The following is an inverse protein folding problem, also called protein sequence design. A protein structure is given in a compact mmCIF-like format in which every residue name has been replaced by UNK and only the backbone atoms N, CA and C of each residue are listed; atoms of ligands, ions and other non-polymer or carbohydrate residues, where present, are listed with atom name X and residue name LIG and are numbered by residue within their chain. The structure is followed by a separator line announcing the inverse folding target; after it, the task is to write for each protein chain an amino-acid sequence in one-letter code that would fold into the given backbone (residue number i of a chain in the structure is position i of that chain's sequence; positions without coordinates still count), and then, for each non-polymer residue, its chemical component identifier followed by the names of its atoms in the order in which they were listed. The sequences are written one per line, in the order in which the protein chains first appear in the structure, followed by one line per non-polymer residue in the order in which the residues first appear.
data_IF_577559832341
#
_entry.id   IF_577559832341
#
_cell.length_a   1.000
_cell.length_b   1.000
_cell.length_c   1.000
_cell.angle_alpha   90.00
_cell.angle_beta   90.00
_cell.angle_gamma   90.00
#
_symmetry.space_group_name_H-M   'P 1'
#
loop_
_entity.id
_entity.type
_entity.pdbx_description
1 polymer ?
#
# COMPACT_ATOMS: atom_id res chain seq x y z
N UNK A 1 -11.41 -17.98 35.03
CA UNK A 1 -11.34 -16.69 35.35
C UNK A 1 -10.03 -16.11 34.78
N UNK A 2 -9.73 -15.64 33.07
CA UNK A 2 -9.02 -15.48 32.93
C UNK A 2 -8.33 -14.18 33.49
N UNK A 3 -7.22 -13.94 34.30
CA UNK A 3 -6.73 -12.43 34.80
C UNK A 3 -6.12 -11.90 33.90
N UNK A 4 -6.12 -10.27 33.44
CA UNK A 4 -6.08 -9.39 32.51
C UNK A 4 -4.83 -9.85 31.92
N UNK A 5 -3.36 -10.28 32.70
CA UNK A 5 -2.50 -10.59 31.91
C UNK A 5 -2.43 -11.91 31.19
N UNK A 6 -3.11 -13.22 31.41
CA UNK A 6 -3.32 -14.27 30.88
C UNK A 6 -3.54 -14.25 29.54
N UNK A 7 -2.40 -15.09 28.58
CA UNK A 7 -2.77 -15.17 26.98
C UNK A 7 -2.29 -13.83 26.30
N UNK A 8 -1.79 -13.03 26.92
CA UNK A 8 -0.80 -12.16 26.42
C UNK A 8 0.58 -12.20 26.00
N UNK A 9 1.10 -11.21 25.44
CA UNK A 9 3.00 -10.93 25.28
C UNK A 9 2.86 -10.17 24.40
N UNK A 10 4.06 -9.35 24.79
CA UNK A 10 4.99 -8.14 24.39
C UNK A 10 4.89 -8.08 23.24
N UNK A 11 4.34 -7.35 22.32
CA UNK A 11 4.97 -6.84 20.57
C UNK A 11 5.02 -5.67 20.53
N UNK A 12 6.33 -5.29 19.90
CA UNK A 12 6.80 -4.30 19.25
C UNK A 12 6.82 -4.28 17.76
N UNK A 13 6.54 -3.06 17.03
CA UNK A 13 6.29 -3.16 15.75
C UNK A 13 6.72 -2.11 15.45
N UNK A 14 7.79 -2.29 14.53
CA UNK A 14 8.76 -1.11 14.20
C UNK A 14 8.51 -0.80 12.55
N UNK A 15 8.25 -0.10 12.01
CA UNK A 15 8.31 0.35 10.61
C UNK A 15 9.24 1.88 10.06
N UNK A 16 10.01 1.23 9.58
CA UNK A 16 10.73 2.58 9.00
C UNK A 16 10.97 3.45 9.86
N UNK A 17 11.56 3.20 11.24
CA UNK A 17 12.34 4.07 11.98
C UNK A 17 11.10 4.45 13.31
N UNK A 18 10.19 4.24 12.67
CA UNK A 18 9.11 4.54 13.41
C UNK A 18 8.20 2.86 13.99
N UNK A 19 7.79 3.56 15.33
CA UNK A 19 7.43 2.50 16.37
C UNK A 19 5.44 2.83 16.39
N UNK A 20 5.31 1.47 15.80
CA UNK A 20 3.94 1.31 15.23
C UNK A 20 2.78 0.68 16.40
N UNK A 21 3.84 -0.25 17.26
CA UNK A 21 3.05 -0.75 18.23
C UNK A 21 3.93 -1.11 19.40
N UNK A 22 3.99 -1.09 20.53
CA UNK A 22 4.87 -1.23 21.71
C UNK A 22 4.00 -1.61 22.96
N UNK A 23 2.86 -2.47 22.86
CA UNK A 23 2.10 -2.88 24.03
C UNK A 23 1.74 -4.19 23.98
N UNK A 24 0.50 -4.89 24.70
CA UNK A 24 0.46 -6.69 24.57
C UNK A 24 -0.66 -6.73 23.49
N UNK A 25 -0.56 -7.96 22.98
CA UNK A 25 -1.27 -8.39 22.32
C UNK A 25 -1.62 -10.26 22.55
N UNK A 26 -3.02 -10.21 21.94
CA UNK A 26 -3.64 -11.77 22.20
C UNK A 26 -2.72 -12.42 21.08
N UNK A 27 -2.84 -12.07 19.74
CA UNK A 27 -2.47 -13.06 18.80
C UNK A 27 -1.95 -12.03 17.78
N UNK A 28 -0.90 -12.91 16.82
CA UNK A 28 -0.61 -12.49 15.87
C UNK A 28 -0.15 -12.87 14.62
N UNK A 29 -1.10 -12.67 13.53
CA UNK A 29 -0.62 -13.45 12.28
C UNK A 29 0.19 -12.65 11.40
N UNK A 30 0.99 -13.13 10.79
CA UNK A 30 2.01 -12.89 9.82
C UNK A 30 2.05 -13.74 8.15
N UNK A 31 2.71 -13.14 7.18
CA UNK A 31 2.75 -13.95 6.02
C UNK A 31 4.44 -14.51 5.78
N UNK A 32 4.59 -15.51 5.68
CA UNK A 32 6.01 -16.16 5.53
C UNK A 32 5.36 -16.81 4.17
N UNK A 33 7.19 -17.14 3.66
CA UNK A 33 7.12 -17.88 2.27
C UNK A 33 6.49 -19.24 2.34
N UNK A 34 6.43 -19.96 3.23
CA UNK A 34 5.99 -20.73 3.46
C UNK A 34 4.39 -20.68 4.05
N UNK A 35 3.89 -19.79 4.00
CA UNK A 35 2.18 -19.37 4.75
C UNK A 35 2.19 -18.54 5.64
N UNK A 36 1.02 -18.78 6.29
CA UNK A 36 0.95 -17.46 7.83
C UNK A 36 1.62 -18.59 8.68
N UNK A 37 1.90 -17.66 9.33
CA UNK A 37 2.35 -18.13 10.67
C UNK A 37 1.85 -17.23 11.89
N UNK A 38 1.19 -17.97 12.76
CA UNK A 38 0.45 -17.53 13.96
C UNK A 38 0.82 -17.01 15.30
N UNK A 39 1.02 -16.31 16.05
CA UNK A 39 1.66 -16.59 17.40
C UNK A 39 0.80 -16.06 18.65
N UNK A 40 0.70 -16.76 19.15
CA UNK A 40 0.56 -16.50 21.00
C UNK A 40 1.11 -16.56 22.14
N UNK A 41 0.74 -16.35 23.37
CA UNK A 41 1.37 -16.57 24.16
C UNK A 41 2.52 -17.64 24.70
N UNK A 42 3.42 -17.12 25.11
CA UNK A 42 4.38 -18.81 25.31
C UNK A 42 4.82 -19.36 23.95
N UNK A 43 4.78 -18.41 23.02
CA UNK A 43 5.19 -19.56 21.66
C UNK A 43 6.48 -19.80 22.22
N UNK A 44 7.08 -20.58 21.12
CA UNK A 44 8.68 -21.57 20.92
C UNK A 44 9.50 -20.05 20.28
N UNK A 45 10.61 -20.28 20.65
CA UNK A 45 11.82 -18.82 19.91
C UNK A 45 11.85 -19.14 18.96
N UNK A 46 11.29 -18.34 17.75
CA UNK A 46 11.53 -18.59 16.57
C UNK A 46 12.40 -17.21 15.70
N UNK A 47 12.61 -17.25 14.90
CA UNK A 47 13.06 -15.65 13.67
C UNK A 47 12.77 -16.28 12.42
N UNK A 48 11.47 -15.67 12.41
CA UNK A 48 11.28 -15.77 10.69
C UNK A 48 11.15 -14.56 9.69
N UNK A 49 11.75 -14.71 8.37
CA UNK A 49 11.41 -13.81 7.46
C UNK A 49 9.32 -13.76 6.82
N UNK A 50 9.59 -12.42 6.95
CA UNK A 50 8.20 -11.95 7.07
C UNK A 50 7.59 -11.38 5.39
N UNK A 51 7.11 -11.78 4.86
CA UNK A 51 6.83 -11.41 3.40
C UNK A 51 5.58 -10.20 3.21
N UNK A 52 5.58 -9.73 1.89
CA UNK A 52 4.69 -8.58 2.02
C UNK A 52 3.01 -9.24 2.56
N UNK A 53 2.57 -8.32 2.87
CA UNK A 53 1.05 -9.34 3.09
C UNK A 53 0.68 -8.26 4.30
N UNK A 54 -1.12 -9.26 4.74
CA UNK A 54 -1.45 -8.69 5.91
C UNK A 54 -1.42 -9.00 6.52
N UNK A 55 -0.87 -7.97 8.12
CA UNK A 55 -0.94 -8.46 9.39
C UNK A 55 -1.98 -8.20 9.98
N UNK A 56 -2.30 -9.72 10.81
CA UNK A 56 -3.44 -9.52 11.73
C UNK A 56 -3.25 -9.36 12.98
N UNK A 57 -3.30 -8.50 13.93
CA UNK A 57 -3.62 -8.58 15.65
C UNK A 57 -4.69 -8.57 16.42
N UNK A 58 -4.38 -9.31 17.30
CA UNK A 58 -5.03 -8.79 17.96
C UNK A 58 -4.88 -8.37 19.63
N UNK A 59 -5.83 -7.44 19.81
CA UNK A 59 -5.43 -6.09 21.67
C UNK A 59 -6.41 -7.35 22.32
N UNK A 60 -5.55 -6.80 23.45
CA UNK A 60 -5.79 -7.46 24.75
C UNK A 60 -7.40 -7.05 25.03
N UNK A 61 -7.97 -6.29 24.81
CA UNK A 61 -9.49 -6.19 24.42
C UNK A 61 -10.22 -7.20 23.60
N UNK A 62 -9.56 -7.78 22.40
CA UNK A 62 -10.36 -8.36 21.67
C UNK A 62 -10.71 -7.89 20.43
N UNK A 63 -10.37 -6.59 20.49
CA UNK A 63 -10.07 -5.95 19.16
C UNK A 63 -9.59 -5.91 18.29
N UNK A 64 -9.68 -6.52 16.74
CA UNK A 64 -8.61 -6.52 15.84
C UNK A 64 -8.00 -5.63 14.84
N UNK A 65 -6.78 -5.62 14.49
CA UNK A 65 -5.70 -4.58 13.90
C UNK A 65 -5.50 -5.36 12.51
N UNK A 66 -5.96 -4.96 11.45
CA UNK A 66 -5.32 -5.00 10.34
C UNK A 66 -4.72 -4.30 9.83
N UNK A 67 -3.14 -4.70 9.41
CA UNK A 67 -2.11 -3.64 8.31
C UNK A 67 -1.85 -4.26 7.61
N UNK A 68 -1.34 -3.83 6.23
CA UNK A 68 -0.41 -4.18 5.49
C UNK A 68 1.10 -4.02 5.51
N UNK A 69 1.54 -4.87 5.71
CA UNK A 69 3.25 -4.74 5.81
C UNK A 69 4.30 -5.45 4.38
N UNK A 70 5.41 -4.94 4.54
CA UNK A 70 6.54 -4.91 3.62
C UNK A 70 7.36 -6.41 4.34
N UNK A 71 8.25 -6.27 3.46
CA UNK A 71 9.13 -7.78 4.18
C UNK A 71 9.75 -7.07 5.10
N UNK A 72 10.23 -7.71 5.99
CA UNK A 72 10.91 -8.00 7.32
C UNK A 72 11.13 -9.02 7.75
N UNK A 73 11.69 -9.04 9.38
CA UNK A 73 12.24 -10.13 10.02
C UNK A 73 11.00 -9.70 11.38
N UNK A 74 10.33 -11.36 11.97
CA UNK A 74 9.82 -11.35 13.38
C UNK A 74 10.61 -12.42 14.13
N UNK A 75 10.82 -11.57 15.34
CA UNK A 75 11.60 -12.56 16.52
C UNK A 75 10.74 -12.52 17.70
N UNK A 76 10.30 -14.09 17.93
CA UNK A 76 9.89 -14.51 19.05
C UNK A 76 10.61 -15.27 20.00
N UNK A 77 10.90 -14.54 21.32
CA UNK A 77 11.68 -15.10 22.49
C UNK A 77 11.01 -14.67 23.70
N UNK A 78 11.50 -15.42 24.88
CA UNK A 78 10.31 -14.82 26.14
C UNK A 78 9.41 -14.25 26.14
N UNK A 79 8.77 -14.53 25.40
CA UNK A 79 7.35 -14.09 25.67
C UNK A 79 7.00 -12.69 25.13
N UNK A 80 7.84 -12.48 24.23
CA UNK A 80 8.07 -11.09 23.69
C UNK A 80 8.23 -11.31 22.28
N UNK A 81 7.27 -9.96 20.85
CA UNK A 81 7.47 -10.24 19.91
C UNK A 81 8.08 -9.14 19.50
N UNK A 82 9.09 -9.29 18.57
CA UNK A 82 9.88 -7.86 18.25
C UNK A 82 9.55 -8.46 16.23
N UNK A 83 8.87 -7.22 15.65
CA UNK A 83 8.47 -6.77 14.34
C UNK A 83 9.26 -5.70 13.73
N UNK A 84 10.29 -6.15 12.77
CA UNK A 84 10.58 -4.81 11.85
C UNK A 84 10.74 -4.90 10.44
N UNK A 85 9.67 -4.09 9.71
CA UNK A 85 9.40 -4.38 8.63
C UNK A 85 10.10 -2.87 7.75
N UNK A 86 9.91 -2.99 6.42
CA UNK A 86 10.28 -1.81 5.36
C UNK A 86 9.45 -0.85 5.30
N UNK A 87 8.14 -1.16 5.20
CA UNK A 87 6.38 -0.52 4.91
C UNK A 87 5.35 -1.07 6.00
N UNK A 88 4.96 -0.02 6.71
CA UNK A 88 3.66 -0.55 7.19
C UNK A 88 2.45 0.43 7.59
N UNK A 89 1.22 -0.03 6.42
CA UNK A 89 0.37 1.48 6.17
C UNK A 89 -1.03 0.47 6.60
N UNK A 90 -1.50 1.61 7.33
CA UNK A 90 -2.93 1.60 8.01
C UNK A 90 -3.95 1.48 6.99
N UNK A 91 -5.00 0.77 7.34
CA UNK A 91 -6.51 0.87 6.19
C UNK A 91 -6.71 2.19 5.73
N UNK A 92 -6.88 3.05 6.66
CA UNK A 92 -6.96 4.49 6.55
C UNK A 92 -5.74 5.43 5.35
N UNK A 93 -4.91 4.61 5.73
CA UNK A 93 -3.71 5.57 5.22
C UNK A 93 -3.80 4.99 3.64
N UNK A 94 -4.14 3.66 3.23
CA UNK A 94 -4.44 3.22 1.86
C UNK A 94 -5.93 3.18 1.73
N UNK A 95 -6.69 3.77 1.85
CA UNK A 95 -7.34 4.60 1.05
C UNK A 95 -7.16 5.79 1.04
N UNK A 96 -7.10 6.47 1.59
CA UNK A 96 -6.26 7.54 0.98
C UNK A 96 -4.85 7.96 -0.13
N UNK A 97 -4.22 7.08 0.05
CA UNK A 97 -2.81 6.70 -1.15
C UNK A 97 -3.78 6.72 -2.51
N UNK A 98 -4.70 5.42 -2.49
CA UNK A 98 -5.57 5.07 -3.25
C UNK A 98 -6.25 5.99 -4.07
N UNK A 99 -7.01 6.53 -3.42
CA UNK A 99 -8.12 8.24 -3.54
C UNK A 99 -6.72 9.40 -4.25
N UNK A 100 -5.61 9.30 -4.01
CA UNK A 100 -4.57 10.24 -4.75
C UNK A 100 -4.08 9.70 -5.92
N UNK A 101 -3.97 8.88 -6.10
CA UNK A 101 -3.62 7.62 -7.12
C UNK A 101 -4.74 7.81 -8.11
N UNK A 102 -5.84 7.50 -8.04
CA UNK A 102 -6.99 7.51 -8.24
C UNK A 102 -7.23 9.18 -9.33
N UNK A 103 -7.60 10.19 -8.34
CA UNK A 103 -7.25 11.52 -8.53
C UNK A 103 -6.46 12.11 -9.99
N UNK A 104 -4.96 11.49 -9.48
CA UNK A 104 -4.06 12.12 -10.21
C UNK A 104 -4.14 11.30 -11.96
N UNK A 105 -4.34 9.55 -11.71
CA UNK A 105 -4.65 8.76 -13.05
C UNK A 105 -6.02 9.80 -13.68
N UNK A 106 -6.67 10.22 -13.09
CA UNK A 106 -7.81 10.85 -13.53
C UNK A 106 -8.16 12.11 -14.20
N UNK A 107 -6.79 12.72 -13.29
CA UNK A 107 -6.46 14.24 -14.23
C UNK A 107 -5.34 14.22 -15.10
N UNK A 108 -4.19 13.00 -15.67
CA UNK A 108 -3.46 12.54 -16.22
C UNK A 108 -4.33 12.00 -17.72
N UNK A 109 -5.32 11.22 -17.41
CA UNK A 109 -6.22 10.91 -18.53
C UNK A 109 -6.98 12.15 -18.64
N UNK A 110 -7.36 13.33 -18.49
CA UNK A 110 -7.54 14.58 -18.68
C UNK A 110 -6.87 15.53 -19.75
N UNK A 111 -5.67 15.58 -19.28
CA UNK A 111 -5.20 16.27 -19.83
C UNK A 111 -4.47 15.26 -21.30
N UNK A 112 -4.10 14.05 -21.57
CA UNK A 112 -4.12 13.17 -22.20
C UNK A 112 -4.81 13.32 -23.31
N UNK A 113 -6.55 13.62 -23.35
CA UNK A 113 -7.51 13.70 -23.98
C UNK A 113 -7.35 15.11 -24.40
N UNK A 114 -7.00 15.98 -23.38
CA UNK A 114 -6.94 17.60 -24.18
C UNK A 114 -5.92 18.34 -24.85
N UNK A 115 -4.73 17.16 -25.34
CA UNK A 115 -3.52 17.55 -25.91
C UNK A 115 -4.08 16.53 -26.87
N UNK A 116 -4.46 15.49 -26.94
CA UNK A 116 -5.46 14.95 -28.17
C UNK A 116 -6.04 15.38 -29.00
N UNK A 117 -6.93 16.41 -28.31
CA UNK A 117 -8.00 16.69 -28.89
C UNK A 117 -7.11 18.14 -29.52
N UNK A 118 -7.04 19.01 -28.86
CA UNK A 118 -5.63 19.99 -29.64
C UNK A 118 -5.03 19.66 -31.13
N UNK A 119 -4.44 18.43 -30.62
CA UNK A 119 -3.66 17.55 -31.63
C UNK A 119 -4.40 17.62 -33.07
N UNK A 120 -5.23 17.23 -32.91
CA UNK A 120 -6.82 16.74 -33.68
C UNK A 120 -7.20 18.07 -34.49
N UNK A 121 -7.49 19.05 -33.96
CA UNK A 121 -7.84 20.47 -34.18
C UNK A 121 -6.47 20.93 -35.18
N UNK A 122 -5.39 21.21 -35.00
CA UNK A 122 -4.30 21.64 -35.31
C UNK A 122 -3.77 20.41 -36.56
N UNK A 123 -4.30 19.39 -36.47
CA UNK A 123 -3.99 18.77 -37.97
C UNK A 123 -4.98 19.33 -39.00
N UNK A 124 -6.79 19.52 -38.37
CA UNK A 124 -7.59 20.19 -39.27
C UNK A 124 -7.24 21.83 -39.72
N UNK A 125 -6.92 22.47 -39.16
CA UNK A 125 -6.43 23.63 -39.65
C UNK A 125 -5.55 23.59 -40.87
N UNK A 126 -4.18 22.82 -40.46
CA UNK A 126 -3.16 22.25 -41.49
C UNK A 126 -3.99 21.88 -42.80
N UNK A 127 -4.86 20.83 -42.48
CA UNK A 127 -5.51 20.50 -43.72
C UNK A 127 -6.06 21.69 -44.85
N UNK A 128 -6.88 22.07 -44.15
CA UNK A 128 -7.17 23.15 -44.38
C UNK A 128 -6.69 24.32 -45.40
N UNK A 129 -5.70 24.84 -44.45
CA UNK A 129 -4.27 25.61 -45.14
C UNK A 129 -3.89 25.08 -46.35
N UNK A 130 -3.50 23.59 -46.36
CA UNK A 130 -2.83 22.92 -47.70
C UNK A 130 -3.87 23.03 -48.87
N UNK A 131 -4.80 23.03 -48.35
CA UNK A 131 -5.90 22.17 -49.46
C UNK A 131 -6.48 23.98 -50.27
N UNK A 132 -6.51 24.74 -49.50
CA UNK A 132 -6.50 26.57 -49.70
C UNK A 132 -4.98 26.77 -50.59
N UNK A 133 -4.31 26.39 -50.10
CA UNK A 133 -2.62 26.78 -51.18
C UNK A 133 -3.15 25.98 -52.62
N UNK A 134 -3.10 24.87 -52.73
CA UNK A 134 -3.54 23.99 -53.84
C UNK A 134 -4.72 24.54 -54.58
N UNK A 135 -5.24 24.87 -54.06
CA UNK A 135 -6.62 25.80 -54.92
C UNK A 135 -5.92 27.03 -55.46
N UNK A 136 -4.96 27.68 -54.54
CA UNK A 136 -4.74 28.76 -55.40
C UNK A 136 -3.28 28.65 -56.68
N UNK A 137 -2.85 27.63 -56.27
CA UNK A 137 -1.90 26.96 -57.52
C UNK A 137 -2.53 26.66 -58.76
N UNK A 138 -3.56 25.56 -58.64
CA UNK A 138 -4.17 25.50 -59.51
C UNK A 138 -5.07 26.44 -60.42
N UNK A 139 -5.61 27.76 -60.07
CA UNK A 139 -6.19 28.93 -60.38
C UNK A 139 -5.43 29.69 -61.07
N UNK A 140 -4.33 30.35 -59.77
CA UNK A 140 -3.49 31.79 -60.90
C UNK A 140 -2.17 31.03 -61.39
N UNK A 141 -1.91 29.89 -61.40
CA UNK A 141 -0.61 29.10 -61.51
C UNK A 141 -0.62 28.39 -62.80
#
# INVERSE_FOLDING_TARGET
MMRGNEGLFSAKIIATNKVYYDDKLRYLNVRTLDGQIGFMAHHAPIVVAVEIGVLDAQKPDGSWVHVEVGKGILQFANNRLTLLVDTLETKEEMDIRRAEEAKERAEDELRQKQSYMEYKKSQAALARALGRLEFYKKTYL
#
